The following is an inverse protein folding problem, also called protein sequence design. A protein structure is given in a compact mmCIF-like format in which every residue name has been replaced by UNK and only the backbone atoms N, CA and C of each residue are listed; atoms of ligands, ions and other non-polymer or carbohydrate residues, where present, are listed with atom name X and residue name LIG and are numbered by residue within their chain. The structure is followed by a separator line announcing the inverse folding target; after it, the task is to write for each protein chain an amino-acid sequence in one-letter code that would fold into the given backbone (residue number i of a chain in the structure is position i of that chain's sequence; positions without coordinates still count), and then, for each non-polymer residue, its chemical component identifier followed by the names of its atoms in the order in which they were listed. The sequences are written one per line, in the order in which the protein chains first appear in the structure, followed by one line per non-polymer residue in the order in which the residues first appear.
data_IF_590240998884
#
_entry.id   IF_590240998884
#
_cell.length_a   1.000
_cell.length_b   1.000
_cell.length_c   1.000
_cell.angle_alpha   90.00
_cell.angle_beta   90.00
_cell.angle_gamma   90.00
#
_symmetry.space_group_name_H-M   'P 1'
#
loop_
_entity.id
_entity.type
_entity.pdbx_description
1 polymer ?
#
# COMPACT_ATOMS: atom_id res chain seq x y z
N UNK A 1 -20.36 17.29 -28.79
CA UNK A 1 -19.15 17.13 -28.15
C UNK A 1 -18.30 15.89 -28.59
N UNK A 2 -17.70 14.99 -28.78
CA UNK A 2 -17.85 13.65 -29.21
C UNK A 2 -17.05 13.18 -27.99
N UNK A 3 -17.59 11.61 -27.41
CA UNK A 3 -17.09 11.52 -25.90
C UNK A 3 -15.88 11.25 -26.07
N UNK A 4 -14.57 11.13 -25.07
CA UNK A 4 -13.39 11.33 -25.00
C UNK A 4 -13.12 9.74 -25.29
N UNK A 5 -12.10 9.51 -26.38
CA UNK A 5 -11.80 8.02 -26.79
C UNK A 5 -10.57 7.91 -25.53
N UNK A 6 -10.68 6.96 -24.28
CA UNK A 6 -9.64 6.62 -23.60
C UNK A 6 -8.38 5.83 -24.40
N UNK A 7 -8.65 4.99 -25.21
CA UNK A 7 -7.86 4.08 -26.48
C UNK A 7 -8.08 4.39 -28.22
N UNK A 8 -6.97 4.72 -29.01
CA UNK A 8 -7.08 4.49 -30.20
C UNK A 8 -7.94 3.51 -30.80
N UNK A 9 -8.55 3.59 -31.75
CA UNK A 9 -9.45 2.78 -32.81
C UNK A 9 -9.09 1.90 -32.84
N UNK A 10 -7.73 1.44 -32.99
CA UNK A 10 -7.06 -0.22 -33.48
C UNK A 10 -7.17 -1.07 -32.26
N UNK A 11 -6.93 -0.11 -31.30
CA UNK A 11 -7.08 -1.05 -29.85
C UNK A 11 -8.16 -1.11 -29.47
N UNK A 12 -9.42 -0.63 -30.07
CA UNK A 12 -10.89 -0.19 -28.93
C UNK A 12 -11.39 -1.91 -29.02
N UNK A 13 -12.31 -2.65 -28.18
CA UNK A 13 -12.84 -3.70 -27.51
C UNK A 13 -14.16 -3.61 -27.31
N UNK A 14 -15.06 -2.20 -27.10
CA UNK A 14 -15.88 -1.65 -26.66
C UNK A 14 -16.43 -0.42 -27.32
N UNK A 15 -17.67 -0.54 -27.05
CA UNK A 15 -18.81 0.76 -27.38
C UNK A 15 -18.87 1.70 -26.65
N UNK A 16 -19.25 1.12 -24.94
CA UNK A 16 -19.69 2.13 -23.79
C UNK A 16 -18.94 1.63 -23.05
N UNK A 17 -18.43 2.22 -22.50
CA UNK A 17 -17.13 2.51 -20.96
C UNK A 17 -17.61 1.48 -20.15
N UNK A 18 -18.65 1.16 -19.30
CA UNK A 18 -19.19 -0.05 -18.71
C UNK A 18 -18.72 -1.01 -19.57
N UNK A 19 -18.28 -1.61 -20.67
CA UNK A 19 -18.00 -3.12 -20.60
C UNK A 19 -16.39 -3.02 -20.61
N UNK A 20 -15.65 -2.40 -20.29
CA UNK A 20 -14.43 -2.14 -19.93
C UNK A 20 -14.82 -2.63 -18.07
N UNK A 21 -15.91 -1.93 -17.51
CA UNK A 21 -16.06 -2.28 -15.96
C UNK A 21 -17.09 -3.37 -15.79
N UNK A 22 -16.90 -4.03 -16.89
CA UNK A 22 -17.44 -5.45 -16.40
C UNK A 22 -17.38 -6.38 -15.21
N UNK A 23 -16.36 -6.13 -14.79
CA UNK A 23 -15.66 -7.14 -13.15
C UNK A 23 -15.96 -6.21 -12.21
N UNK A 24 -15.88 -4.84 -12.55
CA UNK A 24 -16.31 -4.29 -11.20
C UNK A 24 -17.51 -4.56 -10.68
N UNK A 25 -18.61 -4.19 -12.19
CA UNK A 25 -20.09 -4.14 -11.49
C UNK A 25 -20.59 -5.39 -11.30
N UNK A 26 -19.51 -6.70 -11.87
CA UNK A 26 -20.42 -8.16 -11.31
C UNK A 26 -20.04 -8.36 -10.19
N UNK A 27 -18.43 -7.89 -9.34
CA UNK A 27 -18.62 -7.54 -7.94
C UNK A 27 -19.81 -6.62 -7.38
N UNK A 28 -19.21 -5.43 -7.52
CA UNK A 28 -20.75 -4.40 -6.75
C UNK A 28 -21.49 -5.19 -6.46
N UNK A 29 -22.10 -5.65 -7.98
CA UNK A 29 -23.51 -6.13 -7.96
C UNK A 29 -23.93 -7.51 -7.33
N UNK A 30 -22.93 -8.29 -7.76
CA UNK A 30 -23.44 -9.72 -6.87
C UNK A 30 -22.79 -10.24 -5.13
N UNK A 31 -21.97 -9.49 -5.59
CA UNK A 31 -20.84 -9.72 -4.13
C UNK A 31 -21.76 -8.38 -3.29
N UNK A 32 -22.08 -7.46 -3.63
CA UNK A 32 -23.01 -6.29 -2.59
C UNK A 32 -24.13 -6.52 -2.58
N UNK A 33 -24.98 -8.03 -3.15
CA UNK A 33 -26.30 -8.15 -2.86
C UNK A 33 -25.98 -9.62 -1.90
N UNK A 34 -25.15 -10.48 -2.28
CA UNK A 34 -24.99 -11.79 -1.19
C UNK A 34 -23.25 -11.94 -1.35
N UNK A 35 -22.67 -11.60 0.39
CA UNK A 35 -21.35 -11.68 0.38
C UNK A 35 -21.36 -13.50 0.01
N UNK A 36 -22.27 -14.43 0.25
CA UNK A 36 -21.84 -15.76 0.27
C UNK A 36 -22.09 -16.27 -1.67
N UNK A 37 -21.77 -15.49 -2.52
CA UNK A 37 -21.58 -15.60 -4.14
C UNK A 37 -20.43 -16.35 -3.85
N UNK A 38 -21.04 -17.12 -4.71
CA UNK A 38 -19.80 -18.41 -5.56
C UNK A 38 -18.79 -17.68 -6.31
N UNK A 39 -17.48 -18.33 -6.36
CA UNK A 39 -16.36 -17.70 -6.72
C UNK A 39 -16.68 -18.44 -8.57
N UNK A 40 -17.67 -19.08 -8.82
CA UNK A 40 -17.59 -19.89 -10.06
C UNK A 40 -18.48 -18.76 -11.07
N UNK A 41 -19.18 -17.87 -10.20
CA UNK A 41 -19.77 -16.38 -11.06
C UNK A 41 -18.95 -15.63 -11.92
N UNK A 42 -17.95 -15.73 -10.93
CA UNK A 42 -16.29 -14.35 -11.76
C UNK A 42 -15.76 -15.36 -12.77
N UNK A 43 -15.12 -16.75 -12.31
CA UNK A 43 -13.94 -17.69 -13.09
C UNK A 43 -14.84 -17.76 -14.19
N UNK A 44 -16.02 -18.11 -14.30
CA UNK A 44 -17.04 -18.66 -15.57
C UNK A 44 -16.85 -17.31 -16.38
N UNK A 45 -16.64 -16.10 -15.89
CA UNK A 45 -16.86 -14.77 -16.93
C UNK A 45 -15.62 -14.77 -17.44
N UNK A 46 -14.44 -15.04 -16.37
CA UNK A 46 -12.83 -15.02 -17.10
C UNK A 46 -12.66 -16.02 -18.50
N UNK A 47 -13.23 -16.83 -18.25
CA UNK A 47 -12.81 -18.27 -18.61
C UNK A 47 -13.61 -17.87 -20.50
N UNK A 48 -15.16 -17.57 -20.14
CA UNK A 48 -15.64 -17.07 -21.56
C UNK A 48 -14.82 -16.32 -22.31
N UNK A 49 -14.27 -14.89 -21.98
CA UNK A 49 -14.04 -13.79 -22.55
C UNK A 49 -12.11 -14.53 -22.84
N UNK A 50 -11.43 -14.94 -22.31
CA UNK A 50 -10.20 -15.34 -22.48
C UNK A 50 -9.91 -17.13 -21.95
N UNK A 51 -10.79 -17.84 -21.58
CA UNK A 51 -10.18 -19.05 -22.07
C UNK A 51 -9.45 -19.62 -21.04
N UNK A 52 -8.30 -20.34 -21.12
CA UNK A 52 -7.48 -20.52 -20.46
C UNK A 52 -6.52 -19.73 -20.00
N UNK A 53 -6.29 -18.60 -19.95
CA UNK A 53 -5.71 -17.24 -19.88
C UNK A 53 -6.71 -16.51 -18.47
N UNK A 54 -7.54 -16.95 -18.71
CA UNK A 54 -9.25 -16.31 -18.18
C UNK A 54 -8.65 -16.55 -16.08
N UNK A 55 -8.26 -17.73 -15.50
CA UNK A 55 -7.83 -17.68 -14.39
C UNK A 55 -6.73 -16.79 -13.77
N UNK A 56 -5.57 -16.79 -14.94
CA UNK A 56 -4.84 -15.90 -14.49
C UNK A 56 -4.39 -14.35 -14.61
N UNK A 57 -5.56 -13.91 -15.77
CA UNK A 57 -6.08 -12.72 -15.54
C UNK A 57 -6.80 -12.61 -14.49
N UNK A 58 -7.72 -13.09 -13.85
CA UNK A 58 -8.14 -13.34 -12.51
C UNK A 58 -7.74 -12.54 -11.58
N UNK A 59 -6.59 -13.91 -11.37
CA UNK A 59 -5.85 -13.60 -10.29
C UNK A 59 -5.19 -12.15 -10.77
N UNK A 60 -4.43 -11.84 -11.58
CA UNK A 60 -3.12 -10.85 -11.48
C UNK A 60 -4.15 -9.73 -11.44
N UNK A 61 -5.36 -9.35 -11.99
CA UNK A 61 -6.72 -8.23 -11.84
C UNK A 61 -6.94 -8.10 -10.09
N UNK A 62 -6.84 -9.29 -9.68
CA UNK A 62 -7.15 -9.02 -8.32
C UNK A 62 -6.04 -8.19 -7.12
N UNK A 63 -4.89 -9.21 -7.67
CA UNK A 63 -3.93 -8.73 -7.17
C UNK A 63 -3.21 -6.85 -7.80
N UNK A 64 -3.24 -6.81 -8.67
CA UNK A 64 -3.32 -5.29 -9.07
C UNK A 64 -4.11 -4.56 -8.15
N UNK A 65 -5.49 -5.04 -8.01
CA UNK A 65 -6.49 -4.06 -7.62
C UNK A 65 -6.20 -3.50 -6.24
N UNK A 66 -5.43 -4.17 -5.34
CA UNK A 66 -4.70 -3.71 -3.87
C UNK A 66 -2.99 -2.89 -4.08
N UNK A 67 -2.95 -2.45 -5.18
CA UNK A 67 -1.67 -1.86 -5.85
C UNK A 67 -2.09 0.31 -5.09
N UNK A 68 -3.09 0.34 -5.79
CA UNK A 68 -3.14 1.80 -5.66
C UNK A 68 -4.36 1.88 -4.22
N UNK A 69 -4.61 1.36 -3.91
CA UNK A 69 -5.23 1.67 -2.22
C UNK A 69 -4.03 2.05 -1.41
N UNK A 70 -3.27 0.91 -1.60
CA UNK A 70 -1.74 0.88 -0.88
C UNK A 70 -0.66 1.94 -0.97
N UNK A 71 -0.80 2.52 -2.06
CA UNK A 71 -0.02 3.52 -2.68
C UNK A 71 -0.67 5.02 -1.96
N UNK A 72 -2.11 4.86 -2.31
CA UNK A 72 -3.02 6.03 -0.88
C UNK A 72 -2.66 6.37 0.39
N UNK A 73 -2.92 4.58 0.97
CA UNK A 73 -3.01 5.09 2.28
C UNK A 73 -1.27 5.23 2.88
N UNK A 74 0.02 4.40 2.44
CA UNK A 74 1.49 4.58 2.55
C UNK A 74 1.54 6.03 2.03
N UNK A 75 1.17 6.51 0.81
CA UNK A 75 2.63 7.16 0.69
C UNK A 75 1.50 9.20 -0.17
N UNK A 76 0.39 9.05 -0.39
CA UNK A 76 -0.48 9.43 -1.09
C UNK A 76 -0.18 11.26 -0.16
N UNK A 77 0.04 12.46 -0.65
CA UNK A 77 0.22 13.53 -0.37
C UNK A 77 -1.46 13.89 0.24
N UNK A 78 -1.53 14.38 1.37
CA UNK A 78 -2.87 14.75 1.95
C UNK A 78 -3.57 15.92 1.37
N UNK A 79 -2.33 16.99 1.03
CA UNK A 79 -3.15 17.69 0.16
C UNK A 79 -3.83 17.53 -1.23
N UNK A 80 -3.35 16.51 -1.62
CA UNK A 80 -4.12 16.14 -2.71
C UNK A 80 -5.08 14.82 -2.69
N UNK A 81 -5.67 14.86 -1.39
CA UNK A 81 -7.03 14.47 -1.17
C UNK A 81 -7.93 15.34 -1.04
N UNK A 82 -9.15 15.53 -1.63
CA UNK A 82 -9.83 13.71 -1.93
C UNK A 82 -9.53 14.07 -3.78
N UNK A 83 -9.58 12.91 -4.40
CA UNK A 83 -8.66 12.64 -5.62
C UNK A 83 -9.54 13.79 -6.99
N UNK A 84 -10.11 14.99 -7.03
CA UNK A 84 -10.27 15.85 -7.28
C UNK A 84 -8.65 16.50 -7.97
N UNK A 85 -7.57 16.76 -7.34
CA UNK A 85 -6.40 17.21 -6.97
C UNK A 85 -4.98 16.30 -7.02
N UNK A 86 -5.37 15.24 -7.40
CA UNK A 86 -4.35 14.17 -7.55
C UNK A 86 -4.74 12.90 -8.71
N UNK A 87 -3.79 12.18 -8.77
CA UNK A 87 -4.08 10.70 -9.53
C UNK A 87 -2.97 9.91 -9.17
N UNK A 88 -3.36 9.24 -8.43
CA UNK A 88 -1.95 8.29 -7.67
C UNK A 88 -1.18 7.47 -8.91
N UNK A 89 -2.69 7.01 -9.96
CA UNK A 89 -2.34 5.96 -10.98
C UNK A 89 -1.16 6.67 -12.35
N UNK A 90 -1.06 8.15 -12.14
CA UNK A 90 -0.52 8.83 -13.23
C UNK A 90 0.87 9.32 -12.65
N UNK A 91 0.64 9.95 -11.83
CA UNK A 91 1.59 11.06 -10.99
C UNK A 91 2.53 10.24 -10.05
N UNK A 92 3.64 10.91 -10.11
CA UNK A 92 4.93 10.70 -9.36
C UNK A 92 5.37 10.71 -7.84
N UNK A 93 4.18 11.65 -7.39
CA UNK A 93 4.00 11.90 -5.92
C UNK A 93 4.37 12.92 -5.21
N UNK A 94 5.19 13.74 -6.19
CA UNK A 94 6.69 14.19 -6.26
C UNK A 94 7.41 14.24 -7.27
N UNK A 95 7.55 15.24 -7.78
CA UNK A 95 8.35 15.58 -8.98
C UNK A 95 10.30 15.00 -8.28
N UNK A 96 10.45 16.12 -7.78
CA UNK A 96 11.63 15.90 -6.76
C UNK A 96 11.08 14.98 -5.60
N UNK A 97 12.53 14.02 -5.64
CA UNK A 97 12.86 12.93 -4.10
C UNK A 97 12.71 13.80 -2.93
N UNK A 98 12.88 15.55 -2.56
CA UNK A 98 12.49 15.55 -1.47
C UNK A 98 11.05 16.07 -1.03
N UNK A 99 10.52 15.97 -2.25
CA UNK A 99 8.92 16.03 -1.99
C UNK A 99 7.77 14.95 -1.70
N UNK A 100 8.51 13.74 -2.50
CA UNK A 100 7.97 13.09 -2.05
C UNK A 100 8.81 12.34 -0.53
N UNK A 101 10.06 12.36 -0.10
CA UNK A 101 10.59 11.94 0.81
C UNK A 101 9.75 12.69 2.08
N UNK A 102 8.43 13.87 1.90
CA UNK A 102 7.60 14.51 3.01
C UNK A 102 6.20 13.85 3.10
N UNK A 103 5.78 13.19 1.87
CA UNK A 103 5.00 12.63 2.39
C UNK A 103 4.52 11.80 3.66
N UNK A 104 3.29 12.01 3.87
CA UNK A 104 2.58 11.28 5.19
C UNK A 104 1.93 10.12 4.97
N UNK A 105 1.52 9.67 3.98
CA UNK A 105 0.59 8.59 3.35
C UNK A 105 -1.11 9.98 3.56
N UNK A 106 -2.26 8.72 3.87
CA UNK A 106 -3.65 9.27 3.95
C UNK A 106 -4.04 8.36 5.32
N UNK A 107 -3.46 7.14 5.90
CA UNK A 107 -3.28 6.55 6.86
C UNK A 107 -2.46 6.78 7.78
N UNK A 108 -2.26 7.57 8.95
CA UNK A 108 -1.11 8.10 9.68
C UNK A 108 -0.95 7.15 10.99
N UNK A 109 -2.53 6.46 11.20
CA UNK A 109 -2.36 5.38 12.23
C UNK A 109 -1.80 4.47 11.89
N UNK A 110 -1.72 3.79 10.67
CA UNK A 110 -1.59 2.44 10.01
C UNK A 110 -0.19 2.24 9.71
N UNK A 111 0.33 3.32 8.90
CA UNK A 111 1.39 3.61 8.22
C UNK A 111 2.15 4.50 8.68
N UNK A 112 3.45 4.03 9.08
CA UNK A 112 4.91 5.21 9.24
C UNK A 112 5.46 5.54 7.86
N UNK A 113 5.31 7.17 8.27
CA UNK A 113 6.32 8.43 6.98
C UNK A 113 7.89 8.16 7.09
N UNK A 114 8.35 8.35 6.10
CA UNK A 114 10.04 8.36 6.12
C UNK A 114 10.69 9.09 6.89
N UNK A 115 10.20 10.54 6.96
CA UNK A 115 10.84 11.11 8.09
C UNK A 115 10.98 10.28 9.59
N UNK A 116 9.52 9.71 9.92
CA UNK A 116 9.70 9.17 10.98
C UNK A 116 10.73 7.80 11.43
N UNK A 117 10.05 7.05 9.62
CA UNK A 117 11.43 5.85 10.20
C UNK A 117 12.52 6.07 10.25
N UNK A 118 13.30 7.08 9.49
CA UNK A 118 14.80 8.05 9.56
C UNK A 118 14.72 7.66 11.06
N UNK A 119 14.14 8.62 11.60
CA UNK A 119 14.27 9.02 13.50
C UNK A 119 14.49 7.75 13.99
N UNK A 120 13.40 6.67 13.67
CA UNK A 120 13.10 5.19 14.46
C UNK A 120 14.79 4.75 14.02
N UNK A 121 14.93 4.89 12.42
CA UNK A 121 16.28 3.81 12.75
C UNK A 121 17.53 4.79 13.16
N UNK A 122 17.59 5.72 13.52
CA UNK A 122 19.15 6.17 14.18
C UNK A 122 18.86 6.27 16.12
N UNK A 123 17.28 6.42 16.06
CA UNK A 123 17.37 6.39 17.54
C UNK A 123 17.05 4.88 17.85
N UNK A 124 17.35 3.51 17.12
CA UNK A 124 17.08 1.97 17.56
C UNK A 124 16.11 1.70 17.82
N UNK A 125 14.90 2.59 17.93
CA UNK A 125 13.74 2.21 18.35
C UNK A 125 12.67 1.40 17.66
N UNK A 126 11.49 1.25 17.83
CA UNK A 126 10.11 0.13 17.24
C UNK A 126 9.21 1.08 17.06
N UNK A 127 8.31 0.09 15.69
CA UNK A 127 6.66 0.70 15.68
C UNK A 127 5.94 -0.60 15.48
N UNK A 128 4.89 0.00 15.71
CA UNK A 128 3.61 -0.66 14.95
C UNK A 128 3.15 -0.75 14.14
N UNK A 129 3.36 0.57 13.39
CA UNK A 129 2.53 0.87 12.48
C UNK A 129 3.59 -0.10 11.15
N UNK A 130 2.92 0.07 10.27
CA UNK A 130 3.56 -0.43 8.77
C UNK A 130 4.65 0.10 8.60
N UNK A 131 6.19 -0.32 8.38
CA UNK A 131 7.02 0.62 8.30
C UNK A 131 7.08 0.80 6.96
N UNK A 132 7.87 1.66 5.96
CA UNK A 132 8.53 2.00 4.77
C UNK A 132 9.25 0.62 3.98
N UNK A 133 9.99 0.12 4.57
CA UNK A 133 10.82 -0.92 4.81
C UNK A 133 9.32 -2.52 4.15
N UNK A 134 8.91 -2.51 5.22
CA UNK A 134 7.73 -3.93 4.45
C UNK A 134 6.72 -3.00 3.54
N UNK A 135 6.39 -2.36 3.78
CA UNK A 135 5.58 -1.42 2.62
C UNK A 135 6.23 -1.65 0.98
N UNK A 136 7.63 -1.29 1.14
CA UNK A 136 8.59 -1.64 0.03
C UNK A 136 8.67 -3.43 -0.82
N UNK A 137 8.67 -3.72 0.78
CA UNK A 137 8.86 -5.33 0.27
C UNK A 137 7.55 -6.01 -0.58
N UNK A 138 6.43 -5.33 0.43
CA UNK A 138 4.98 -5.65 -0.47
C UNK A 138 4.27 -5.37 -2.02
N UNK A 139 5.02 -4.06 -2.16
CA UNK A 139 4.92 -3.91 -3.49
C UNK A 139 6.05 -4.72 -4.45
N UNK A 140 7.16 -5.07 -4.24
CA UNK A 140 7.83 -6.03 -4.90
C UNK A 140 7.55 -7.29 -5.05
N UNK A 141 6.91 -7.64 -4.05
CA UNK A 141 6.33 -8.96 -4.09
C UNK A 141 5.44 -8.72 -5.02
N UNK A 142 3.83 -7.72 -4.70
CA UNK A 142 2.98 -7.35 -5.61
C UNK A 142 3.35 -6.98 -7.04
N UNK A 143 4.52 -6.58 -6.91
CA UNK A 143 5.42 -6.45 -8.59
C UNK A 143 4.95 -7.99 -9.00
N UNK A 144 5.77 -9.07 -8.59
CA UNK A 144 6.47 -9.68 -8.81
C UNK A 144 5.43 -10.92 -9.29
N UNK A 145 4.16 -11.32 -8.39
CA UNK A 145 2.92 -12.18 -8.83
C UNK A 145 2.15 -11.82 -9.78
N UNK A 146 1.88 -10.39 -10.32
CA UNK A 146 1.17 -9.46 -10.97
C UNK A 146 2.32 -9.96 -12.55
N UNK A 147 3.66 -9.70 -12.69
CA UNK A 147 3.97 -10.45 -13.37
C UNK A 147 4.30 -12.05 -13.88
N UNK A 148 3.88 -12.98 -12.80
CA UNK A 148 3.47 -13.91 -13.22
C UNK A 148 2.28 -14.40 -13.09
N UNK A 149 1.69 -13.49 -13.41
CA UNK A 149 0.19 -13.96 -13.88
C UNK A 149 0.11 -13.92 -15.51
N UNK A 150 0.61 -11.86 -15.26
CA UNK A 150 0.91 -11.93 -17.27
C UNK A 150 1.40 -13.21 -17.73
N UNK A 151 2.43 -13.31 -17.00
CA UNK A 151 3.84 -14.62 -17.70
C UNK A 151 2.77 -15.91 -18.12
N UNK A 152 1.98 -16.21 -17.25
CA UNK A 152 1.10 -17.25 -17.17
C UNK A 152 -0.18 -17.29 -18.58
N UNK A 153 -0.66 -16.11 -18.03
CA UNK A 153 -1.98 -15.47 -19.21
C UNK A 153 -1.37 -15.91 -20.34
N UNK A 154 -0.36 -15.07 -20.93
CA UNK A 154 0.54 -15.53 -22.25
C UNK A 154 0.74 -16.53 -23.11
N UNK A 155 1.43 -17.56 -21.94
CA UNK A 155 2.00 -18.79 -21.93
C UNK A 155 0.54 -19.42 -22.01
N UNK A 156 -1.19 -19.61 -21.68
CA UNK A 156 -2.31 -19.55 -21.65
C UNK A 156 -3.23 -19.29 -23.05
N UNK A 157 -2.58 -18.63 -23.72
CA UNK A 157 -2.93 -17.86 -24.48
C UNK A 157 -3.22 -19.05 -25.85
N UNK A 158 -4.66 -19.38 -25.87
CA UNK A 158 -4.61 -19.87 -27.47
C UNK A 158 -5.40 -19.05 -28.43
N UNK A 159 -6.28 -19.45 -29.22
CA UNK A 159 -7.25 -18.70 -29.91
C UNK A 159 -7.99 -17.28 -29.82
N UNK A 160 -7.91 -17.47 -28.51
CA UNK A 160 -9.08 -16.33 -28.12
C UNK A 160 -8.00 -15.04 -27.80
N UNK A 161 -7.06 -14.27 -28.47
CA UNK A 161 -6.07 -13.60 -28.18
C UNK A 161 -6.99 -12.05 -28.43
N UNK A 162 -7.37 -11.21 -28.34
CA UNK A 162 -8.35 -9.87 -28.59
C UNK A 162 -7.45 -8.07 -27.99
N UNK A 163 -7.99 -7.39 -28.43
CA UNK A 163 -7.82 -6.07 -28.04
C UNK A 163 -8.26 -6.15 -26.49
N UNK A 164 -9.01 -6.91 -25.97
CA UNK A 164 -9.44 -7.09 -24.37
C UNK A 164 -8.26 -7.60 -23.56
N UNK A 165 -8.19 -9.20 -24.12
CA UNK A 165 -6.38 -9.66 -23.65
C UNK A 165 -5.38 -8.71 -23.82
N UNK A 166 -5.03 -7.94 -24.82
CA UNK A 166 -3.98 -7.22 -24.52
C UNK A 166 -3.90 -5.74 -23.76
N UNK A 167 -5.25 -5.57 -23.68
CA UNK A 167 -5.62 -3.95 -22.99
C UNK A 167 -5.01 -4.08 -21.20
N UNK A 168 -5.59 -5.75 -20.97
CA UNK A 168 -5.65 -6.16 -19.65
C UNK A 168 -4.06 -6.61 -19.81
N UNK A 169 -3.72 -7.06 -19.89
CA UNK A 169 -1.98 -7.65 -19.76
C UNK A 169 -1.37 -6.31 -19.88
N UNK A 170 -1.64 -5.22 -20.70
CA UNK A 170 -0.90 -3.52 -20.40
C UNK A 170 -1.06 -3.18 -19.54
N UNK A 171 -2.69 -2.95 -18.70
CA UNK A 171 -2.71 -2.64 -17.43
C UNK A 171 -2.44 -3.35 -16.11
N UNK A 172 -2.39 -4.61 -16.20
CA UNK A 172 -1.42 -5.40 -15.24
C UNK A 172 -0.06 -5.25 -15.25
N UNK A 173 0.72 -4.73 -15.83
CA UNK A 173 1.90 -4.52 -16.22
C UNK A 173 2.43 -3.17 -15.85
N UNK A 174 1.47 -2.08 -15.99
CA UNK A 174 1.69 -0.27 -15.79
C UNK A 174 1.46 -0.81 -14.14
N UNK A 175 0.51 -1.74 -13.77
CA UNK A 175 -0.06 -1.32 -12.25
C UNK A 175 1.33 -2.32 -11.27
N UNK A 176 2.29 -3.16 -11.99
CA UNK A 176 3.29 -3.86 -11.55
C UNK A 176 4.35 -2.55 -11.43
N UNK A 177 4.51 -2.11 -12.47
CA UNK A 177 5.99 -1.08 -12.68
C UNK A 177 5.23 -0.04 -11.96
N UNK A 178 4.10 0.50 -11.27
CA UNK A 178 3.73 1.16 -10.84
C UNK A 178 4.11 0.74 -9.14
N UNK A 179 3.94 -0.34 -8.92
CA UNK A 179 4.27 -0.84 -7.64
C UNK A 179 5.94 -0.86 -7.32
N UNK A 180 6.08 -1.43 -8.40
CA UNK A 180 7.88 -1.07 -8.33
C UNK A 180 8.58 0.24 -8.22
N UNK A 181 7.72 0.52 -8.77
CA UNK A 181 8.53 2.24 -8.65
C UNK A 181 8.49 2.82 -7.35
N UNK A 182 7.37 3.03 -6.41
CA UNK A 182 6.85 2.84 -5.21
C UNK A 182 7.77 1.80 -4.35
N UNK A 183 8.13 0.64 -4.73
CA UNK A 183 9.38 0.01 -3.98
C UNK A 183 10.28 0.83 -3.22
N UNK A 184 11.27 1.31 -4.72
CA UNK A 184 12.40 1.61 -5.00
C UNK A 184 12.31 3.12 -4.37
N UNK A 185 11.81 3.70 -4.79
CA UNK A 185 11.30 5.52 -3.96
C UNK A 185 10.82 5.44 -2.50
N UNK A 186 10.36 5.04 -1.98
CA UNK A 186 10.40 4.28 -0.60
C UNK A 186 11.63 4.87 0.18
N UNK A 187 12.88 3.33 -0.35
CA UNK A 187 13.90 3.55 -0.16
C UNK A 187 14.86 4.31 -0.31
N UNK A 188 14.37 4.74 -1.56
CA UNK A 188 15.42 6.34 -1.69
C UNK A 188 14.65 7.31 -0.57
N UNK A 189 13.36 7.55 -0.68
CA UNK A 189 13.25 8.84 0.51
C UNK A 189 13.37 8.69 2.03
N UNK A 190 13.69 7.26 2.18
CA UNK A 190 14.33 7.09 3.84
C UNK A 190 15.84 7.23 3.83
N UNK A 191 16.61 6.85 2.63
CA UNK A 191 18.09 7.67 2.41
C UNK A 191 17.90 9.49 2.65
N UNK A 192 17.70 9.32 1.90
CA UNK A 192 17.35 11.00 1.99
C UNK A 192 17.13 11.93 2.68
N UNK A 193 16.12 11.06 3.99
CA UNK A 193 16.01 11.40 5.25
C UNK A 193 16.80 11.42 6.12
N UNK A 194 17.56 10.45 6.42
CA UNK A 194 18.90 9.92 7.17
C UNK A 194 20.24 10.59 6.30
N UNK A 195 20.10 11.21 5.29
CA UNK A 195 21.12 12.04 4.57
C UNK A 195 20.76 13.75 5.65
N UNK A 196 19.68 13.85 5.44
CA UNK A 196 18.86 15.02 6.11
C UNK A 196 19.65 15.43 7.99
N UNK A 197 19.46 13.90 8.13
CA UNK A 197 19.64 14.05 9.80
C UNK A 197 21.04 13.90 10.16
N UNK A 198 21.84 13.22 9.33
CA UNK A 198 23.38 12.74 9.52
C UNK A 198 24.23 13.42 8.73
N UNK A 199 23.84 14.58 7.93
CA UNK A 199 24.98 14.99 6.51
C UNK A 199 25.33 14.12 5.71
N UNK A 200 24.72 13.28 5.81
CA UNK A 200 25.99 11.58 5.16
C UNK A 200 26.19 11.72 3.89
N UNK A 201 27.05 11.89 2.94
CA UNK A 201 27.22 11.85 1.38
C UNK A 201 26.46 10.63 1.39
N UNK A 202 26.84 9.73 2.00
CA UNK A 202 26.59 7.90 1.18
C UNK A 202 25.02 7.92 1.66
N UNK A 203 24.99 8.40 2.46
CA UNK A 203 23.17 8.23 2.35
C UNK A 203 22.08 9.25 1.16
N UNK A 204 23.30 10.09 0.57
CA UNK A 204 22.52 10.66 -0.28
C UNK A 204 22.63 10.23 -2.10
N UNK A 205 24.22 9.39 -1.66
CA UNK A 205 24.39 8.24 -2.67
C UNK A 205 23.52 7.23 -2.73
N UNK A 206 23.25 7.28 -1.28
CA UNK A 206 22.20 5.83 -1.59
C UNK A 206 20.82 6.27 -2.05
N UNK A 207 20.31 7.20 -1.85
CA UNK A 207 18.95 7.67 -2.37
C UNK A 207 19.12 7.81 -3.46
N UNK A 208 19.97 8.50 -4.48
CA UNK A 208 20.15 8.48 -5.44
C UNK A 208 20.08 7.43 -6.34
N UNK A 209 20.98 5.97 -5.66
CA UNK A 209 20.52 4.85 -6.04
C UNK A 209 19.28 3.96 -6.88
N UNK A 210 18.41 4.40 -5.66
CA UNK A 210 16.90 4.14 -5.32
C UNK A 210 16.10 4.80 -6.52
N UNK A 211 16.99 6.02 -6.18
CA UNK A 211 15.73 6.91 -7.20
C UNK A 211 15.71 6.72 -8.57
N UNK A 212 17.05 6.13 -8.62
CA UNK A 212 17.64 5.65 -10.16
C UNK A 212 16.74 4.57 -10.27
N UNK A 213 16.74 3.63 -9.81
CA UNK A 213 16.41 2.19 -9.88
C UNK A 213 14.73 2.29 -9.72
N UNK A 214 13.80 3.37 -9.24
CA UNK A 214 12.65 3.83 -9.04
C UNK A 214 11.97 4.31 -10.86
N UNK A 215 12.79 5.45 -11.16
CA UNK A 215 12.94 5.87 -12.75
C UNK A 215 12.85 4.91 -13.93
N UNK A 216 14.12 4.03 -13.29
CA UNK A 216 13.88 2.87 -14.40
C UNK A 216 12.15 2.08 -14.29
N UNK A 217 11.66 2.10 -13.26
CA UNK A 217 10.74 1.17 -13.01
C UNK A 217 9.21 1.69 -14.00
N UNK A 218 9.80 3.26 -13.62
CA UNK A 218 8.70 4.44 -14.62
C UNK A 218 8.78 4.07 -15.93
N UNK A 219 10.07 4.08 -16.07
CA UNK A 219 10.47 3.62 -17.76
C UNK A 219 9.66 2.65 -17.94
N UNK A 220 9.93 1.40 -17.65
CA UNK A 220 9.23 0.14 -17.69
C UNK A 220 7.64 0.25 -17.87
N UNK A 221 7.25 1.20 -16.98
CA UNK A 221 5.40 1.55 -17.00
C UNK A 221 5.50 2.31 -18.25
N UNK A 222 6.16 3.43 -18.58
CA UNK A 222 5.69 3.99 -19.76
C UNK A 222 5.97 3.03 -21.08
N UNK A 223 6.85 2.17 -21.82
CA UNK A 223 6.86 1.37 -22.07
C UNK A 223 5.90 -0.29 -22.65
N UNK A 224 6.01 -0.50 -20.95
CA UNK A 224 4.27 -0.86 -21.32
C UNK A 224 3.06 -0.61 -21.60
N UNK A 225 2.81 1.09 -21.32
CA UNK A 225 1.35 1.21 -21.89
C UNK A 225 1.77 1.80 -23.52
N UNK A 226 3.08 2.33 -24.19
CA UNK A 226 3.11 2.47 -25.43
C UNK A 226 2.36 3.23 -26.00
N UNK A 227 1.99 3.09 -27.01
CA UNK A 227 0.46 3.60 -27.74
C UNK A 227 -0.80 3.18 -27.37
N UNK A 228 -0.86 2.19 -26.34
CA UNK A 228 -2.21 1.20 -25.86
C UNK A 228 -3.41 2.34 -25.20
N UNK A 229 -2.60 3.83 -25.04
CA UNK A 229 -4.42 4.48 -24.33
C UNK A 229 -3.02 5.84 -25.12
N UNK A 230 -4.38 6.81 -24.98
CA UNK A 230 -3.98 8.13 -26.00
C UNK A 230 -3.51 8.53 -24.92
N UNK A 231 -2.11 9.64 -25.89
CA UNK A 231 -1.43 10.18 -25.24
C UNK A 231 -1.80 11.54 -24.44
N UNK A 232 -3.18 11.86 -24.59
CA UNK A 232 -3.77 13.12 -23.29
C UNK A 232 -4.89 12.49 -22.88
N UNK A 233 -4.56 11.33 -21.57
CA UNK A 233 -5.45 11.13 -21.36
C UNK A 233 -6.37 12.09 -20.48
N UNK A 234 -7.80 12.32 -20.33
CA UNK A 234 -8.15 13.34 -20.30
C UNK A 234 -9.26 13.00 -18.83
N UNK A 235 -8.71 12.95 -18.05
CA UNK A 235 -9.02 12.34 -16.32
C UNK A 235 -9.42 12.92 -15.14
N UNK A 236 -9.59 14.87 -15.68
CA UNK A 236 -9.69 15.30 -14.76
C UNK A 236 -9.04 16.73 -14.88
N UNK A 237 -9.30 17.63 -13.77
CA UNK A 237 -9.01 19.02 -14.50
C UNK A 237 -7.49 19.21 -14.30
N UNK A 238 -7.02 19.87 -15.08
CA UNK A 238 -5.62 20.29 -16.86
C UNK A 238 -4.75 20.78 -14.99
N UNK A 239 -5.46 21.83 -14.65
CA UNK A 239 -4.42 23.01 -13.68
C UNK A 239 -3.79 22.10 -12.43
N UNK A 240 -4.54 20.97 -12.46
CA UNK A 240 -3.68 19.77 -10.97
C UNK A 240 -2.90 19.34 -11.80
N UNK A 241 -2.70 18.57 -13.35
CA UNK A 241 -1.80 17.99 -13.96
C UNK A 241 -2.88 16.21 -13.93
N UNK A 242 -4.37 16.80 -14.00
CA UNK A 242 -4.85 15.07 -14.42
C UNK A 242 -5.53 14.89 -15.50
N UNK A 243 -4.38 15.72 -16.27
CA UNK A 243 -4.19 15.01 -17.84
C UNK A 243 -3.09 14.32 -18.39
N UNK A 244 -2.76 14.16 -19.45
CA UNK A 244 -1.30 13.77 -20.38
C UNK A 244 -0.88 12.78 -20.20
N UNK A 245 0.06 11.83 -20.03
CA UNK A 245 0.64 10.43 -20.03
C UNK A 245 1.33 10.04 -19.53
N UNK A 246 1.79 8.87 -18.58
CA UNK A 246 3.07 9.08 -17.68
C UNK A 246 4.21 8.69 -18.33
N UNK A 247 4.77 9.19 -19.63
CA UNK A 247 5.58 9.78 -20.33
C UNK A 247 5.86 11.18 -19.86
N UNK A 248 5.27 11.91 -19.94
CA UNK A 248 5.13 13.26 -19.40
C UNK A 248 5.63 13.13 -17.86
N UNK A 249 5.01 12.44 -17.19
CA UNK A 249 6.03 12.44 -15.69
C UNK A 249 7.21 11.70 -15.87
N UNK A 250 7.69 11.32 -16.81
CA UNK A 250 8.98 10.57 -17.20
C UNK A 250 9.96 11.46 -17.33
N UNK A 251 9.79 12.35 -18.07
CA UNK A 251 10.38 13.21 -18.51
C UNK A 251 10.83 14.55 -17.11
N UNK A 252 9.96 14.44 -16.24
CA UNK A 252 9.99 15.47 -14.98
C UNK A 252 11.36 14.24 -13.97
N UNK A 253 10.92 13.37 -14.09
CA UNK A 253 11.77 12.23 -12.82
C UNK A 253 12.96 12.17 -13.61
N UNK A 254 13.74 12.30 -14.89
CA UNK A 254 15.01 12.16 -15.47
C UNK A 254 15.58 13.35 -15.04
N UNK A 255 14.89 14.60 -15.21
CA UNK A 255 15.60 15.90 -14.54
C UNK A 255 15.71 16.11 -13.45
N UNK A 256 14.89 15.75 -12.69
CA UNK A 256 15.33 15.62 -10.84
C UNK A 256 15.95 14.52 -10.64
N UNK A 257 16.20 13.56 -11.02
CA UNK A 257 17.13 12.58 -10.84
C UNK A 257 18.32 12.87 -11.20
N UNK A 258 18.81 13.50 -12.65
CA UNK A 258 20.20 14.52 -12.73
C UNK A 258 20.37 15.07 -12.03
N UNK A 259 19.38 16.32 -11.36
CA UNK A 259 19.47 16.93 -10.13
C UNK A 259 20.15 16.48 -9.26
N UNK A 260 19.58 15.76 -8.55
CA UNK A 260 19.98 14.45 -7.23
C UNK A 260 20.91 13.90 -7.93
N UNK A 261 21.87 13.54 -8.43
CA UNK A 261 22.99 12.44 -8.63
C UNK A 261 24.10 13.54 -9.07
N UNK A 262 23.66 15.19 -9.51
CA UNK A 262 24.55 16.00 -9.64
C UNK A 262 24.60 16.47 -8.25
N UNK A 263 24.13 16.71 -7.37
CA UNK A 263 24.13 16.72 -6.06
C UNK A 263 24.85 15.40 -4.96
N UNK A 264 24.65 14.65 -4.98
CA UNK A 264 25.14 13.51 -4.76
C UNK A 264 26.77 13.19 -4.57
N UNK A 265 26.82 13.85 -6.01
CA UNK A 265 28.19 13.41 -6.48
C UNK A 265 28.28 11.93 -7.06
N UNK A 266 27.37 11.52 -7.81
CA UNK A 266 27.10 9.93 -8.31
C UNK A 266 27.89 9.40 -9.24
N UNK A 267 28.33 8.43 -8.48
CA UNK A 267 29.05 8.02 -10.07
C UNK A 267 28.94 6.11 -9.92
N UNK A 268 28.87 5.67 -11.09
CA UNK A 268 28.59 4.18 -11.45
C UNK A 268 29.51 3.64 -10.42
N UNK A 269 30.81 3.91 -9.84
CA UNK A 269 31.91 3.25 -9.33
C UNK A 269 31.25 2.71 -7.71
N UNK A 270 31.58 1.48 -7.34
CA UNK A 270 30.33 0.98 -6.61
C UNK A 270 31.66 0.95 -5.16
N UNK A 271 31.08 2.21 -4.35
CA UNK A 271 31.86 2.68 -3.09
C UNK A 271 31.21 1.73 -2.65
N UNK A 272 31.56 0.61 -1.28
CA UNK A 272 31.03 -0.17 -0.34
C UNK A 272 30.81 1.05 0.60
N UNK A 273 30.36 2.14 0.71
CA UNK A 273 30.23 2.52 2.24
C UNK A 273 29.23 2.44 2.58
N UNK A 274 29.58 2.43 4.12
CA UNK A 274 28.35 1.82 4.80
C UNK A 274 27.23 2.90 5.17
N UNK A 275 25.57 2.48 4.49
CA UNK A 275 24.99 2.86 4.64
C UNK A 275 23.54 2.27 5.47
N UNK A 276 22.48 2.65 5.81
CA UNK A 276 21.45 1.75 6.32
C UNK A 276 21.00 0.90 5.26
N UNK A 277 20.52 -0.33 5.66
CA UNK A 277 20.32 -1.41 5.23
C UNK A 277 18.64 -1.88 5.77
N UNK A 278 17.97 -2.56 5.09
CA UNK A 278 16.98 -2.68 5.85
C UNK A 278 17.57 -4.16 6.28
N UNK A 279 16.89 -4.96 7.41
CA UNK A 279 17.38 -6.48 7.86
C UNK A 279 16.60 -7.45 6.96
N UNK A 280 17.74 -8.12 6.66
CA UNK A 280 17.48 -9.27 5.88
C UNK A 280 17.62 -10.41 6.16
N UNK A 281 17.87 -10.54 7.78
CA UNK A 281 17.98 -12.21 8.35
C UNK A 281 17.49 -11.85 9.39
N UNK A 282 17.09 -13.25 10.74
CA UNK A 282 16.63 -12.86 11.67
C UNK A 282 15.35 -12.44 11.92
N UNK A 283 14.57 -12.50 12.97
CA UNK A 283 13.81 -12.91 13.48
C UNK A 283 12.80 -11.09 12.20
N UNK A 284 11.79 -11.65 11.18
CA UNK A 284 10.82 -10.12 10.42
C UNK A 284 9.76 -10.42 10.69
N UNK A 285 8.40 -11.19 11.19
CA UNK A 285 7.30 -11.35 11.43
C UNK A 285 7.16 -10.74 12.67
N UNK A 286 5.93 -9.76 12.82
CA UNK A 286 5.34 -9.13 13.86
C UNK A 286 5.03 -10.65 14.67
N UNK A 287 4.73 -9.93 16.46
CA UNK A 287 3.99 -10.91 17.27
C UNK A 287 2.61 -11.81 16.66
N UNK A 288 2.52 -12.78 16.74
CA UNK A 288 1.39 -13.19 16.44
C UNK A 288 0.59 -12.98 18.02
N UNK A 289 -1.52 -12.30 17.74
CA UNK A 289 -1.75 -11.90 18.44
C UNK A 289 -2.95 -13.17 18.53
N UNK A 290 -3.74 -13.44 19.71
CA UNK A 290 -4.66 -14.21 19.73
C UNK A 290 -5.77 -13.65 20.41
N UNK A 291 -6.87 -13.00 20.30
CA UNK A 291 -7.78 -12.36 21.17
C UNK A 291 -8.73 -12.74 20.43
N UNK A 292 -10.24 -13.01 22.08
CA UNK A 292 -11.43 -12.99 21.57
C UNK A 292 -12.23 -11.72 21.53
N UNK A 293 -13.06 -11.09 20.24
CA UNK A 293 -13.74 -9.80 20.39
C UNK A 293 -14.89 -9.29 21.05
N UNK A 294 -14.56 -8.51 22.10
CA UNK A 294 -15.59 -8.06 23.02
C UNK A 294 -16.87 -7.93 22.29
N UNK A 295 -18.19 -8.70 22.32
CA UNK A 295 -19.18 -8.75 21.64
C UNK A 295 -20.07 -7.55 22.19
N UNK A 296 -20.29 -7.71 23.43
CA UNK A 296 -21.40 -6.38 24.70
C UNK A 296 -20.96 -6.66 25.81
N UNK A 297 -19.93 -5.33 26.18
CA UNK A 297 -19.70 -5.21 27.64
C UNK A 297 -20.92 -4.23 28.36
N UNK A 298 -21.19 -3.86 29.05
CA UNK A 298 -22.19 -3.17 29.93
C UNK A 298 -21.59 -2.20 30.51
N UNK A 299 -22.05 -0.44 30.10
CA UNK A 299 -21.59 0.53 30.17
C UNK A 299 -21.54 0.52 31.27
N UNK A 300 -20.90 1.59 31.92
CA UNK A 300 -20.65 1.87 33.20
C UNK A 300 -19.26 0.85 33.95
N UNK A 301 -19.59 -0.76 33.25
CA UNK A 301 -18.69 -1.79 34.04
C UNK A 301 -17.36 -1.76 33.19
N UNK A 302 -15.97 -1.91 34.44
CA UNK A 302 -14.87 -2.41 33.79
C UNK A 302 -14.81 -3.26 32.41
N UNK A 303 -14.08 -3.08 31.93
CA UNK A 303 -13.87 -3.93 30.61
C UNK A 303 -12.89 -4.49 30.71
N UNK A 304 -12.50 -5.93 31.38
CA UNK A 304 -11.12 -6.61 30.84
C UNK A 304 -10.75 -7.08 29.45
N UNK A 305 -10.01 -6.56 28.77
CA UNK A 305 -8.79 -7.22 27.33
C UNK A 305 -8.22 -8.33 27.93
N UNK A 306 -8.00 -9.05 26.98
CA UNK A 306 -6.98 -10.58 27.75
C UNK A 306 -6.46 -11.07 26.09
N UNK A 307 -5.01 -11.13 25.69
CA UNK A 307 -5.38 -11.39 24.20
C UNK A 307 -3.33 -12.46 24.63
N UNK A 308 -3.43 -13.13 24.09
CA UNK A 308 -2.64 -14.38 23.82
C UNK A 308 -1.10 -13.61 22.83
N UNK A 309 -0.04 -13.27 23.12
CA UNK A 309 0.79 -12.44 21.99
C UNK A 309 1.94 -13.19 22.22
N UNK A 310 2.59 -13.82 21.18
CA UNK A 310 3.71 -15.00 21.03
C UNK A 310 4.61 -14.45 20.06
N UNK A 311 5.44 -14.46 20.27
CA UNK A 311 7.16 -14.34 19.44
C UNK A 311 7.95 -14.90 19.68
N UNK A 312 8.63 -15.81 18.41
CA UNK A 312 10.10 -16.50 18.87
C UNK A 312 11.22 -15.73 19.87
N UNK A 313 11.20 -13.89 19.12
CA UNK A 313 12.30 -13.30 19.71
C UNK A 313 11.33 -13.30 21.15
N UNK A 314 10.55 -13.69 21.25
CA UNK A 314 10.00 -12.71 22.61
C UNK A 314 9.10 -11.41 22.47
N UNK A 315 8.40 -11.19 23.40
CA UNK A 315 7.16 -10.08 23.41
C UNK A 315 7.88 -8.99 23.72
N UNK A 316 8.42 -7.93 23.77
CA UNK A 316 8.90 -6.56 24.17
C UNK A 316 7.48 -6.02 25.00
N UNK A 317 6.09 -5.87 24.18
CA UNK A 317 5.07 -4.83 24.41
C UNK A 317 3.97 -5.36 23.90
N UNK A 318 3.01 -4.79 24.73
CA UNK A 318 1.53 -5.37 24.12
C UNK A 318 0.42 -4.30 24.66
N UNK A 319 0.14 -3.33 23.99
CA UNK A 319 -0.89 -1.94 24.34
C UNK A 319 -2.12 -1.96 23.70
N UNK A 320 -3.16 -1.86 23.99
CA UNK A 320 -4.84 -1.53 23.77
C UNK A 320 -4.93 0.10 23.61
N UNK A 321 -5.06 0.16 22.05
CA UNK A 321 -5.66 1.78 22.02
C UNK A 321 -7.12 1.31 21.46
N UNK A 322 -7.68 2.23 22.33
CA UNK A 322 -9.46 3.02 22.33
C UNK A 322 -9.63 3.75 21.99
N UNK A 323 -11.21 4.06 22.32
CA UNK A 323 -11.73 5.73 22.23
C UNK A 323 -13.18 4.85 21.91
N UNK A 324 -14.01 6.09 22.28
CA UNK A 324 -15.79 6.06 21.19
C UNK A 324 -15.45 6.04 19.80
N UNK A 325 -16.62 5.74 19.33
CA UNK A 325 -17.21 5.84 18.19
C UNK A 325 -17.50 7.07 17.54
N UNK A 326 -16.56 8.43 17.63
CA UNK A 326 -16.77 9.55 17.31
C UNK A 326 -15.29 10.12 16.34
N UNK A 327 -15.66 10.99 15.48
CA UNK A 327 -14.45 12.17 15.31
C UNK A 327 -13.72 12.57 16.05
N UNK A 328 -13.82 13.04 17.22
CA UNK A 328 -14.05 14.03 17.87
C UNK A 328 -12.71 13.90 18.85
N UNK A 329 -12.11 12.73 18.75
CA UNK A 329 -11.29 11.95 19.92
C UNK A 329 -9.79 11.10 19.15
N UNK A 330 -8.65 11.41 19.78
CA UNK A 330 -7.65 10.51 19.69
C UNK A 330 -7.89 9.58 20.33
N UNK A 331 -7.26 8.28 20.05
CA UNK A 331 -7.01 7.06 20.91
C UNK A 331 -5.86 7.02 22.11
N UNK A 332 -6.90 6.62 23.12
CA UNK A 332 -6.40 6.41 24.75
C UNK A 332 -5.63 5.39 24.33
N UNK A 333 -4.42 4.96 25.52
CA UNK A 333 -3.67 3.90 25.83
C UNK A 333 -3.80 3.12 27.02
N UNK A 334 -3.63 1.97 26.86
CA UNK A 334 -3.28 0.83 28.16
C UNK A 334 -1.95 0.39 27.79
N UNK A 335 -0.88 -0.12 28.73
CA UNK A 335 -0.30 -1.07 28.94
C UNK A 335 -1.23 -2.39 29.15
N UNK A 336 -1.27 -3.39 28.11
CA UNK A 336 -1.47 -4.61 28.92
C UNK A 336 -0.31 -5.53 29.66
N UNK A 337 -0.88 -5.43 30.76
CA UNK A 337 -0.17 -6.08 31.85
C UNK A 337 0.30 -7.91 31.86
N UNK A 338 1.15 -8.50 32.20
CA UNK A 338 1.22 -10.12 32.00
C UNK A 338 0.39 -10.54 32.98
N UNK A 339 -0.29 -11.76 32.79
CA UNK A 339 -1.23 -12.37 33.87
C UNK A 339 -0.55 -13.30 34.27
N UNK A 340 -0.84 -14.40 34.84
CA UNK A 340 -0.13 -15.39 35.66
C UNK A 340 0.38 -16.59 34.68
N UNK A 341 -0.89 -16.60 33.36
CA UNK A 341 -0.84 -17.49 31.99
C UNK A 341 0.45 -16.73 31.56
N UNK A 342 1.67 -18.22 30.77
CA UNK A 342 2.27 -17.75 30.28
C UNK A 342 1.92 -17.10 28.93
N UNK A 343 2.78 -15.77 28.21
CA UNK A 343 1.96 -15.06 27.09
C UNK A 343 0.75 -14.52 27.32
N UNK A 344 0.11 -14.54 28.26
CA UNK A 344 -0.93 -13.92 28.47
C UNK A 344 -0.98 -12.86 28.76
N UNK A 345 -1.27 -11.59 28.12
CA UNK A 345 -1.21 -10.24 28.76
C UNK A 345 -3.00 -9.63 28.63
N UNK A 346 -2.94 -8.25 29.86
CA UNK A 346 -4.31 -8.15 30.04
C UNK A 346 -4.53 -6.53 30.43
N UNK A 347 -5.61 -5.23 29.76
CA UNK A 347 -5.54 -4.52 30.69
C UNK A 347 -7.07 -4.26 30.79
N UNK A 348 -7.72 -3.31 31.65
CA UNK A 348 -9.26 -3.33 32.14
C UNK A 348 -9.16 -1.48 31.62
N UNK A 349 -10.30 -1.50 30.61
CA UNK A 349 -10.78 -0.54 30.63
C UNK A 349 -11.99 0.14 31.38
N UNK A 350 -11.91 1.50 32.31
CA UNK A 350 -11.87 2.15 33.03
C UNK A 350 -13.90 1.63 32.53
N UNK A 351 -15.15 1.81 34.06
CA UNK A 351 -15.91 1.42 33.26
C UNK A 351 -16.88 2.51 33.06
N UNK A 352 -16.24 3.61 33.75
CA UNK A 352 -16.74 5.00 33.18
C UNK A 352 -16.53 6.03 31.83
N UNK A 353 -15.15 4.97 31.65
CA UNK A 353 -15.41 5.26 29.93
C UNK A 353 -15.92 4.76 28.65
N UNK A 354 -17.10 3.88 28.95
CA UNK A 354 -18.29 2.93 28.50
C UNK A 354 -19.43 3.76 29.04
N UNK A 355 -19.86 4.23 28.16
CA UNK A 355 -20.73 5.17 28.39
C UNK A 355 -21.88 5.22 27.30
N UNK A 356 -23.40 4.99 27.20
CA UNK A 356 -24.19 4.41 26.27
C UNK A 356 -24.11 5.27 24.90
N UNK A 357 -24.01 6.57 25.07
CA UNK A 357 -23.68 7.56 23.97
C UNK A 357 -23.20 7.14 22.72
N UNK A 358 -22.23 6.18 22.93
CA UNK A 358 -21.26 5.80 21.72
C UNK A 358 -21.00 4.22 22.06
N UNK A 359 -20.57 3.66 20.71
CA UNK A 359 -20.24 2.59 20.65
C UNK A 359 -18.67 2.78 21.17
N UNK A 360 -18.00 1.80 21.75
CA UNK A 360 -16.46 1.15 21.81
C UNK A 360 -15.57 0.69 20.40
N UNK A 361 -14.48 1.30 20.57
CA UNK A 361 -13.67 1.02 19.62
C UNK A 361 -12.57 0.68 19.71
N UNK A 362 -11.99 -0.32 19.21
CA UNK A 362 -10.26 -0.57 19.84
C UNK A 362 -9.47 -1.54 18.88
N UNK A 363 -8.37 -1.37 19.15
CA UNK A 363 -7.31 -2.29 18.23
C UNK A 363 -6.07 -2.55 19.13
N UNK A 364 -5.31 -3.68 19.36
CA UNK A 364 -4.08 -4.17 20.21
C UNK A 364 -2.89 -3.76 19.21
N UNK A 365 -1.32 -3.06 20.00
CA UNK A 365 -0.45 -2.59 19.31
C UNK A 365 0.49 -3.80 19.84
N UNK A 366 1.39 -4.36 19.15
CA UNK A 366 2.37 -5.08 19.90
C UNK A 366 3.68 -4.93 18.86
N UNK A 367 4.99 -5.81 20.03
CA UNK A 367 5.83 -5.28 19.54
C UNK A 367 6.67 -6.64 20.08
N UNK A 368 7.98 -6.86 19.02
CA UNK A 368 8.75 -7.91 19.98
C UNK A 368 9.93 -7.24 20.38
N UNK A 369 11.39 -7.86 20.83
CA UNK A 369 12.39 -7.78 20.77
C UNK A 369 13.41 -7.79 19.83
N UNK A 370 13.35 -8.03 18.71
CA UNK A 370 13.49 -7.95 17.50
C UNK A 370 13.76 -6.50 16.66
N UNK A 371 13.01 -6.17 17.37
CA UNK A 371 11.87 -4.81 16.66
C UNK A 371 11.11 -5.18 15.74
N UNK A 372 10.44 -6.05 15.79
CA UNK A 372 8.91 -6.10 14.69
C UNK A 372 7.84 -5.77 15.45
N UNK A 373 7.43 -5.40 15.10
CA UNK A 373 5.52 -4.63 15.42
C UNK A 373 4.54 -4.62 14.86
N UNK A 374 3.16 -4.68 15.20
CA UNK A 374 2.15 -4.56 14.31
C UNK A 374 1.01 -4.32 14.90
N UNK A 375 0.08 -3.13 14.42
CA UNK A 375 -1.19 -3.21 14.80
C UNK A 375 -2.22 -4.35 14.41
N UNK A 376 -2.97 -4.83 15.30
CA UNK A 376 -3.93 -6.17 15.08
C UNK A 376 -5.51 -5.41 15.49
N UNK A 377 -5.93 -5.41 14.28
CA UNK A 377 -6.31 -6.15 13.11
C UNK A 377 -5.39 -6.21 12.27
N UNK A 378 -5.00 -7.15 10.90
CA UNK A 378 -4.44 -7.00 10.04
C UNK A 378 -4.88 -6.15 8.72
N UNK A 379 -4.93 -4.77 8.44
CA UNK A 379 -5.27 -3.96 7.75
C UNK A 379 -5.59 -4.61 6.52
N UNK A 380 -4.83 -5.48 6.22
CA UNK A 380 -4.38 -6.01 4.71
C UNK A 380 -6.11 -7.50 4.67
N UNK A 381 -6.22 -7.80 5.63
CA UNK A 381 -7.44 -9.08 5.60
C UNK A 381 -8.59 -8.40 6.31
N UNK A 382 -8.63 -7.56 6.94
CA UNK A 382 -10.34 -7.03 7.79
C UNK A 382 -9.74 -5.83 7.95
N UNK A 383 -11.10 -4.93 8.69
CA UNK A 383 -11.02 -3.82 9.14
C UNK A 383 -10.03 -3.54 10.42
N UNK A 384 -9.17 -2.77 10.82
CA UNK A 384 -8.16 -2.09 11.46
C UNK A 384 -8.50 -2.44 13.26
N UNK A 385 -9.64 -2.68 13.32
CA UNK A 385 -10.46 -2.34 15.00
C UNK A 385 -11.39 -3.07 14.80
N UNK A 386 -11.86 -3.30 16.18
CA UNK A 386 -13.12 -3.66 16.80
C UNK A 386 -13.73 -2.74 17.25
N UNK A 387 -15.19 -3.13 16.65
CA UNK A 387 -16.39 -2.18 16.88
C UNK A 387 -17.40 -3.04 17.93
N UNK A 388 -17.35 -2.70 18.75
CA UNK A 388 -18.79 -3.18 20.02
C UNK A 388 -19.40 -2.19 20.63
N UNK A 389 -20.49 -2.67 20.16
CA UNK A 389 -21.73 -1.84 20.57
C UNK A 389 -21.82 -2.02 22.07
N UNK A 390 -22.48 -0.65 22.60
CA UNK A 390 -22.77 -0.38 23.55
C UNK A 390 -24.20 -0.28 23.81
N UNK A 391 -24.94 -1.49 24.38
CA UNK A 391 -26.63 -1.44 24.30
C UNK A 391 -26.77 -0.48 25.45
#
# INVERSE_FOLDING_TARGET
MAPFALMPEKYRYYEYEFERYWHFFQVWGRVGYNPQTSAEVRKREFRRRFGNAGPHLEAGLHRASQVLPMIVAAVYPYNLFPTTRGWAERQSLGVKLSDYARNEGTDVEQFENFADAARRILEGSTTTKRTPDATSRWFDETADAILASVRAAEASLGGKRSNEFDSTITDLKISAQLARFHARRAFAAVHFNLFKRLQSPAELRAAAREERAAVAAWRELVTAAGDRYHFDLAMGARNFSLCGHWRDELVKLEAALKELEAQAGFSDSASQEKVWQPATGGDREPPRVEHERVRTPRPGQPLRIVARVTDPSGVQSARLRYRHVTQFEDYATLDLQPSDQPNVFTATVPGDFLVPQWDFMYFLEVTDKAGNGANWLDLTKEMPYVIVKLK
#
